data_IF_336617093585
#
_entry.id   IF_336617093585
#
_cell.length_a   1.000
_cell.length_b   1.000
_cell.length_c   1.000
_cell.angle_alpha   90.00
_cell.angle_beta   90.00
_cell.angle_gamma   90.00
#
_symmetry.space_group_name_H-M   'P 1'
#
loop_
_entity.id
_entity.type
_entity.pdbx_description
1 polymer ?
#
# COMPACT_ATOMS: atom_id res chain seq x y z
N UNK A 1 -3.64 35.88 29.64
CA UNK A 1 -4.75 34.92 30.17
C UNK A 1 -5.70 34.48 29.39
N UNK A 2 -5.94 33.01 29.14
CA UNK A 2 -6.99 32.97 28.00
C UNK A 2 -8.01 32.77 28.50
N UNK A 3 -9.18 33.10 28.17
CA UNK A 3 -10.87 32.97 28.40
C UNK A 3 -11.23 31.90 28.67
N UNK A 4 -10.36 30.97 28.22
CA UNK A 4 -10.73 29.18 28.98
C UNK A 4 -10.58 28.92 30.32
N UNK A 5 -9.27 29.70 30.59
CA UNK A 5 -8.63 29.79 32.04
C UNK A 5 -9.48 30.12 33.48
N UNK A 6 -10.82 31.11 32.79
CA UNK A 6 -11.34 31.66 33.48
C UNK A 6 -12.82 30.83 33.96
N UNK A 7 -13.00 30.15 32.88
CA UNK A 7 -14.28 29.51 32.74
C UNK A 7 -13.89 27.65 33.19
N UNK A 8 -12.67 27.24 33.64
CA UNK A 8 -12.65 25.79 34.18
C UNK A 8 -12.50 25.89 35.42
N UNK A 9 -12.47 26.86 35.85
CA UNK A 9 -12.16 27.28 37.68
C UNK A 9 -13.04 26.54 38.51
N UNK A 10 -12.49 26.07 39.99
CA UNK A 10 -13.57 25.52 40.36
C UNK A 10 -14.01 26.17 41.67
N UNK A 11 -14.12 27.33 41.11
CA UNK A 11 -14.80 28.59 42.69
C UNK A 11 -15.91 29.28 41.91
N UNK A 12 -16.59 28.75 40.76
CA UNK A 12 -17.44 29.39 40.37
C UNK A 12 -18.58 28.73 40.45
N UNK A 13 -19.66 28.60 41.07
CA UNK A 13 -20.85 27.87 41.40
C UNK A 13 -21.81 27.74 40.28
N UNK A 14 -21.11 28.05 39.23
CA UNK A 14 -22.11 28.14 38.01
C UNK A 14 -21.24 26.99 36.51
N UNK A 15 -22.63 26.42 36.28
CA UNK A 15 -21.98 25.31 34.93
C UNK A 15 -21.69 26.03 33.72
N UNK A 16 -20.57 26.58 33.67
CA UNK A 16 -20.14 27.15 32.36
C UNK A 16 -19.62 26.14 31.25
N UNK A 17 -19.86 25.14 31.00
CA UNK A 17 -19.43 23.56 30.67
C UNK A 17 -20.00 24.21 28.66
N UNK A 18 -21.27 24.64 28.51
CA UNK A 18 -22.08 25.22 27.44
C UNK A 18 -21.42 26.33 26.74
N UNK A 19 -21.15 27.23 27.40
CA UNK A 19 -19.94 28.53 27.29
C UNK A 19 -19.07 28.47 26.97
N UNK A 20 -17.88 27.80 27.38
CA UNK A 20 -17.19 26.83 26.72
C UNK A 20 -16.71 26.58 25.62
N UNK A 21 -18.00 25.58 25.64
CA UNK A 21 -17.91 24.68 24.34
C UNK A 21 -18.28 25.97 23.23
N UNK A 22 -19.05 26.57 23.57
CA UNK A 22 -19.14 27.40 22.49
C UNK A 22 -18.28 28.70 21.42
N UNK A 23 -17.28 29.17 22.93
CA UNK A 23 -16.26 29.74 22.96
C UNK A 23 -15.04 29.03 21.97
N UNK A 24 -14.78 27.84 22.30
CA UNK A 24 -14.06 26.60 21.60
C UNK A 24 -14.41 26.24 19.94
N UNK A 25 -15.85 25.92 20.67
CA UNK A 25 -15.99 25.87 18.71
C UNK A 25 -16.34 27.24 17.77
N UNK A 26 -16.15 28.63 18.62
CA UNK A 26 -16.20 29.64 17.89
C UNK A 26 -14.70 29.86 17.24
N UNK A 27 -13.79 29.63 18.49
CA UNK A 27 -12.43 29.72 17.99
C UNK A 27 -11.68 29.06 17.21
N UNK A 28 -12.53 27.88 17.05
CA UNK A 28 -12.19 26.90 16.44
C UNK A 28 -12.47 27.31 14.78
N UNK A 29 -13.80 27.71 14.42
CA UNK A 29 -14.03 28.29 13.20
C UNK A 29 -13.41 29.56 12.83
N UNK A 30 -12.98 30.36 13.64
CA UNK A 30 -11.84 31.28 13.01
C UNK A 30 -10.88 31.31 13.03
N UNK A 31 -9.95 29.89 13.57
CA UNK A 31 -8.94 29.56 13.12
C UNK A 31 -9.06 28.95 11.39
N UNK A 32 -10.07 28.06 11.20
CA UNK A 32 -10.23 27.32 10.45
C UNK A 32 -10.27 28.18 9.18
N UNK A 33 -11.35 29.79 9.25
CA UNK A 33 -11.57 30.33 8.42
C UNK A 33 -10.04 31.44 8.09
N UNK A 34 -9.44 31.73 9.15
CA UNK A 34 -7.87 32.13 8.66
C UNK A 34 -6.90 31.54 8.28
N UNK A 35 -7.11 29.75 8.36
CA UNK A 35 -6.24 29.48 7.64
C UNK A 35 -6.62 28.92 6.21
N UNK A 36 -8.16 28.91 5.82
CA UNK A 36 -8.43 28.90 4.29
C UNK A 36 -8.05 30.32 3.86
N UNK A 37 -8.20 31.45 4.16
CA UNK A 37 -8.11 32.37 3.65
C UNK A 37 -6.09 32.90 3.67
N UNK A 38 -5.86 31.93 4.62
CA UNK A 38 -3.82 31.79 4.08
C UNK A 38 -3.75 31.11 2.68
N UNK A 39 -4.15 30.13 3.24
CA UNK A 39 -3.92 28.76 1.91
C UNK A 39 -4.70 29.93 0.20
N UNK A 40 -6.04 30.44 0.48
CA UNK A 40 -6.74 31.20 -0.97
C UNK A 40 -5.16 32.30 -1.11
N UNK A 41 -4.96 32.78 -0.42
CA UNK A 41 -4.56 34.09 -0.56
C UNK A 41 -2.40 33.60 -1.19
N UNK A 42 -2.19 32.36 -0.80
CA UNK A 42 -0.80 31.50 -1.28
C UNK A 42 -1.29 31.03 -2.83
N UNK A 43 -2.56 30.81 -3.21
CA UNK A 43 -2.79 29.98 -4.30
C UNK A 43 -3.08 31.08 -5.87
N UNK A 44 -2.04 31.36 -5.99
CA UNK A 44 -2.38 32.82 -6.96
C UNK A 44 -3.73 32.59 -8.25
N UNK A 45 -4.07 31.08 -8.29
CA UNK A 45 -5.28 30.89 -9.43
C UNK A 45 -6.61 31.37 -8.92
N UNK A 46 -6.44 31.19 -7.23
CA UNK A 46 -7.91 31.67 -6.28
C UNK A 46 -8.17 33.03 -6.16
N UNK A 47 -9.09 33.73 -7.14
CA UNK A 47 -9.25 35.15 -7.08
C UNK A 47 -10.12 34.82 -5.72
N UNK A 48 -10.07 36.12 -4.96
CA UNK A 48 -10.64 36.43 -3.65
C UNK A 48 -11.95 37.84 -4.18
N UNK A 49 -12.95 37.71 -3.74
CA UNK A 49 -14.04 38.57 -3.79
C UNK A 49 -14.40 39.29 -2.58
N UNK A 50 -14.74 40.92 -2.30
CA UNK A 50 -14.95 41.20 -1.27
C UNK A 50 -16.08 40.91 -1.18
N UNK A 51 -16.69 39.93 0.38
CA UNK A 51 -17.85 39.65 0.80
C UNK A 51 -18.00 38.20 0.20
N UNK A 52 -17.11 37.20 -0.02
CA UNK A 52 -17.01 36.00 -0.63
C UNK A 52 -17.21 34.88 1.04
N UNK A 53 -18.14 34.56 0.71
CA UNK A 53 -18.00 32.81 2.13
C UNK A 53 -17.08 32.34 2.29
N UNK A 54 -16.52 31.94 3.38
CA UNK A 54 -15.74 30.69 3.89
C UNK A 54 -16.17 29.23 2.57
N UNK A 55 -17.08 29.16 2.70
CA UNK A 55 -17.65 28.44 1.47
C UNK A 55 -17.18 28.32 0.04
N UNK A 56 -17.57 29.56 0.12
CA UNK A 56 -17.14 30.11 -2.06
C UNK A 56 -15.37 29.94 -1.90
N UNK A 57 -15.05 30.38 -0.89
CA UNK A 57 -13.55 29.87 -0.79
C UNK A 57 -13.11 28.97 -1.05
N UNK A 58 -13.59 28.08 -0.24
CA UNK A 58 -13.35 26.64 0.21
C UNK A 58 -13.44 25.49 -0.95
N UNK A 59 -14.92 26.03 -1.40
CA UNK A 59 -14.98 25.44 -2.67
C UNK A 59 -14.27 26.18 -4.24
N UNK A 60 -13.78 26.82 -4.48
CA UNK A 60 -12.95 27.49 -5.26
C UNK A 60 -11.40 26.61 -4.70
N UNK A 61 -10.89 26.92 -3.67
CA UNK A 61 -9.89 26.18 -3.37
C UNK A 61 -9.55 24.92 -3.66
N UNK A 62 -10.51 23.73 -3.26
CA UNK A 62 -10.71 22.44 -3.71
C UNK A 62 -10.97 22.18 -5.20
N UNK A 63 -11.43 22.99 -6.00
CA UNK A 63 -11.10 22.57 -7.52
C UNK A 63 -9.88 23.23 -7.93
N UNK A 64 -9.24 23.62 -7.51
CA UNK A 64 -7.94 24.25 -7.88
C UNK A 64 -6.86 23.50 -7.17
N UNK A 65 -6.94 22.60 -6.03
CA UNK A 65 -6.25 21.60 -5.47
C UNK A 65 -6.75 20.19 -6.30
N UNK A 66 -7.58 19.89 -6.57
CA UNK A 66 -8.25 18.59 -7.48
C UNK A 66 -7.07 18.87 -8.94
N UNK A 67 -7.63 19.71 -9.59
CA UNK A 67 -7.08 20.23 -10.89
C UNK A 67 -5.59 19.86 -11.07
N UNK A 68 -5.01 20.16 -9.69
CA UNK A 68 -3.16 20.06 -9.58
C UNK A 68 -3.13 18.64 -9.00
N UNK A 69 -4.27 18.33 -8.38
CA UNK A 69 -3.53 16.38 -8.00
C UNK A 69 -3.81 15.40 -9.83
N UNK A 70 -4.85 16.08 -10.17
CA UNK A 70 -5.12 15.71 -11.39
C UNK A 70 -4.02 15.78 -12.62
N UNK A 71 -3.73 16.77 -12.55
CA UNK A 71 -2.12 17.44 -13.46
C UNK A 71 -0.58 16.41 -13.15
N UNK A 72 -1.07 15.71 -11.87
CA UNK A 72 0.38 15.66 -11.56
C UNK A 72 -0.08 13.85 -11.54
N UNK A 73 -1.29 13.64 -11.79
CA UNK A 73 -1.05 12.08 -12.14
C UNK A 73 -0.49 10.97 -13.47
N UNK A 74 -0.16 10.32 -13.32
CA UNK A 74 0.58 9.76 -14.56
C UNK A 74 -0.49 9.23 -15.35
N UNK A 75 0.15 9.66 -16.75
CA UNK A 75 -0.80 8.87 -17.86
C UNK A 75 -1.02 7.51 -17.67
N UNK A 76 -2.20 7.24 -17.90
CA UNK A 76 -2.99 5.63 -17.83
C UNK A 76 -2.31 5.10 -18.71
N UNK A 77 -1.56 4.04 -18.84
CA UNK A 77 -0.99 2.92 -20.02
C UNK A 77 -1.83 2.43 -20.66
N UNK A 78 -2.12 2.55 -22.02
CA UNK A 78 -2.98 2.31 -22.79
C UNK A 78 -3.01 0.28 -22.37
N UNK A 79 -4.46 0.13 -22.84
CA UNK A 79 -4.78 -1.20 -22.22
C UNK A 79 -4.93 -2.09 -23.82
N UNK A 80 -4.15 -3.39 -22.88
CA UNK A 80 -3.90 -4.61 -23.79
C UNK A 80 -5.23 -4.96 -24.34
N UNK A 81 -5.58 -5.57 -25.40
CA UNK A 81 -6.25 -6.50 -25.87
C UNK A 81 -7.12 -7.76 -24.44
N UNK A 82 -8.11 -7.47 -24.10
CA UNK A 82 -8.18 -8.89 -23.20
C UNK A 82 -8.38 -7.94 -21.73
N UNK A 83 -7.94 -7.15 -21.29
CA UNK A 83 -7.44 -6.94 -20.24
C UNK A 83 -8.68 -6.54 -19.42
N UNK A 84 -8.93 -7.16 -18.04
CA UNK A 84 -9.73 -6.77 -17.16
C UNK A 84 -10.65 -5.38 -17.27
N UNK A 85 -11.74 -5.33 -17.39
CA UNK A 85 -12.91 -4.24 -17.05
C UNK A 85 -13.64 -4.03 -15.46
N UNK A 86 -12.70 -2.78 -15.45
CA UNK A 86 -13.24 -2.08 -13.98
C UNK A 86 -14.30 -1.04 -13.94
N UNK A 87 -15.34 -1.16 -13.20
CA UNK A 87 -16.33 -0.24 -13.10
C UNK A 87 -16.46 0.33 -11.86
N UNK A 88 -15.89 1.82 -11.54
CA UNK A 88 -15.92 2.43 -10.30
C UNK A 88 -16.78 3.29 -9.88
N UNK A 89 -17.77 3.33 -9.30
CA UNK A 89 -18.66 4.43 -8.71
C UNK A 89 -17.94 5.11 -7.49
N UNK A 90 -17.66 6.31 -7.90
CA UNK A 90 -17.05 7.21 -7.23
C UNK A 90 -17.99 8.53 -6.32
N UNK A 91 -17.63 8.84 -4.68
CA UNK A 91 -18.57 9.65 -4.51
C UNK A 91 -17.94 11.46 -4.16
N UNK A 92 -18.87 11.84 -3.78
CA UNK A 92 -18.33 13.23 -3.31
C UNK A 92 -17.33 13.61 -2.18
N UNK A 93 -17.91 12.44 -1.16
CA UNK A 93 -16.57 12.51 -0.09
C UNK A 93 -15.54 11.45 -0.57
N UNK A 94 -14.97 11.24 -1.51
CA UNK A 94 -13.82 10.53 -1.80
C UNK A 94 -13.68 9.42 -1.69
N UNK A 95 -14.80 8.75 -1.05
CA UNK A 95 -15.10 6.79 -1.02
C UNK A 95 -15.34 6.48 -2.57
N UNK A 96 -15.01 5.49 -3.01
CA UNK A 96 -15.21 4.94 -3.90
C UNK A 96 -15.54 3.05 -3.66
N UNK A 97 -16.06 2.64 -4.93
CA UNK A 97 -16.30 1.36 -4.76
C UNK A 97 -15.82 0.91 -6.54
N UNK A 98 -14.95 -0.24 -6.88
CA UNK A 98 -14.62 -0.94 -7.59
C UNK A 98 -15.41 -1.94 -7.77
N UNK A 99 -15.98 -2.92 -9.18
CA UNK A 99 -16.30 -3.65 -9.27
C UNK A 99 -15.75 -4.26 -10.67
N UNK A 100 -15.17 -5.73 -10.60
CA UNK A 100 -14.79 -6.11 -11.51
C UNK A 100 -15.74 -6.74 -12.66
N UNK A 101 -16.10 -6.37 -14.14
CA UNK A 101 -17.40 -6.19 -15.31
C UNK A 101 -17.25 -7.17 -16.25
N UNK A 102 -15.53 -7.53 -16.54
CA UNK A 102 -15.41 -8.43 -17.24
C UNK A 102 -14.04 -9.12 -17.15
N UNK A 103 -13.32 -10.25 -17.41
CA UNK A 103 -11.93 -10.11 -18.10
C UNK A 103 -11.27 -10.59 -16.51
N UNK A 104 -12.61 -11.07 -15.48
CA UNK A 104 -11.84 -12.23 -14.04
C UNK A 104 -11.20 -13.56 -14.13
N UNK A 105 -10.49 -13.66 -13.17
CA UNK A 105 -10.64 -15.16 -12.68
C UNK A 105 -11.13 -15.48 -11.04
N UNK A 106 -11.08 -16.97 -11.02
CA UNK A 106 -11.88 -17.52 -9.88
C UNK A 106 -11.07 -17.17 -8.31
N UNK A 107 -9.27 -16.68 -8.79
CA UNK A 107 -9.06 -16.05 -7.88
C UNK A 107 -9.39 -14.57 -7.06
N UNK A 108 -9.98 -13.72 -7.67
CA UNK A 108 -10.16 -12.15 -7.64
C UNK A 108 -8.99 -11.74 -8.00
N UNK A 109 -9.35 -10.68 -7.84
CA UNK A 109 -10.14 -9.82 -7.03
C UNK A 109 -11.63 -9.19 -7.74
N UNK A 110 -12.83 -9.48 -7.02
CA UNK A 110 -14.29 -9.13 -8.12
C UNK A 110 -14.87 -7.99 -7.71
N UNK A 111 -14.37 -7.46 -6.42
CA UNK A 111 -15.01 -5.84 -5.96
C UNK A 111 -13.77 -5.71 -5.07
N UNK A 112 -13.74 -4.42 -4.41
CA UNK A 112 -13.30 -3.40 -3.63
C UNK A 112 -13.71 -1.98 -3.87
N UNK A 113 -13.01 -1.75 -2.52
CA UNK A 113 -13.43 -0.28 -1.84
C UNK A 113 -12.49 0.61 -1.68
N UNK A 114 -11.96 1.41 -1.77
CA UNK A 114 -11.12 2.87 -1.08
C UNK A 114 -11.70 4.08 -1.02
N UNK A 115 -10.49 5.08 -0.55
CA UNK A 115 -10.19 6.42 -1.10
C UNK A 115 -9.78 7.16 -1.74
N UNK A 116 -10.38 7.97 -3.22
CA UNK A 116 -8.78 8.76 -3.72
C UNK A 116 -9.57 10.27 -3.78
N UNK A 117 -8.88 11.65 -4.15
CA UNK A 117 -9.08 12.36 -3.61
C UNK A 117 -9.72 13.05 -4.66
N UNK A 118 -9.60 12.79 -5.92
CA UNK A 118 -10.38 13.48 -7.16
C UNK A 118 -11.22 11.40 -7.73
N UNK A 119 -12.02 11.48 -8.81
CA UNK A 119 -12.08 10.53 -9.09
C UNK A 119 -11.25 9.95 -10.54
N UNK A 120 -10.24 10.77 -10.49
CA UNK A 120 -9.03 10.46 -11.36
C UNK A 120 -7.44 9.87 -10.75
N UNK A 121 -8.12 10.16 -10.01
CA UNK A 121 -6.75 9.58 -8.54
C UNK A 121 -7.50 8.17 -8.28
N UNK A 122 -8.87 7.71 -8.26
CA UNK A 122 -9.41 6.77 -8.20
C UNK A 122 -8.86 5.44 -9.03
N UNK A 123 -9.42 6.20 -10.58
CA UNK A 123 -9.05 5.28 -11.35
C UNK A 123 -7.09 5.27 -11.43
N UNK A 124 -6.38 6.13 -11.48
CA UNK A 124 -4.98 5.35 -11.04
C UNK A 124 -4.98 4.93 -9.95
N UNK A 125 -5.38 4.42 -8.89
CA UNK A 125 -5.05 3.81 -7.85
C UNK A 125 -5.09 2.41 -7.98
N UNK A 126 -7.10 2.54 -8.65
CA UNK A 126 -7.20 1.04 -9.23
C UNK A 126 -6.19 0.48 -10.41
N UNK A 127 -6.02 1.19 -11.15
CA UNK A 127 -5.39 0.97 -12.36
C UNK A 127 -3.65 0.53 -11.43
N UNK A 128 -3.17 0.77 -10.68
CA UNK A 128 -1.77 0.85 -10.10
C UNK A 128 -2.06 -0.40 -9.36
N UNK A 129 -3.03 -1.12 -8.84
CA UNK A 129 -3.58 -2.09 -7.72
C UNK A 129 -2.86 -3.56 -8.96
N UNK A 130 -3.44 -3.27 -10.19
CA UNK A 130 -3.26 -4.10 -12.04
C UNK A 130 -1.80 -3.54 -12.66
N UNK A 131 -0.90 -3.15 -11.94
CA UNK A 131 0.28 -2.23 -12.73
C UNK A 131 0.75 -3.57 -13.61
N UNK A 132 1.08 -4.67 -13.43
CA UNK A 132 1.73 -5.56 -14.08
C UNK A 132 1.00 -5.53 -15.35
N UNK A 133 -1.13 -5.91 -15.18
CA UNK A 133 -1.64 -6.14 -16.54
C UNK A 133 -2.84 -4.87 -16.14
N UNK A 134 -2.50 -3.62 -16.62
CA UNK A 134 -3.62 -2.23 -16.76
C UNK A 134 -5.02 -2.71 -17.12
N UNK A 135 -5.82 -2.57 -16.50
CA UNK A 135 -7.26 -2.83 -16.82
C UNK A 135 -7.70 -1.96 -17.92
N UNK A 136 -8.94 -1.69 -18.61
CA UNK A 136 -9.69 -0.86 -18.63
C UNK A 136 -10.46 -0.38 -17.28
N UNK A 137 -10.68 0.85 -17.08
CA UNK A 137 -11.43 1.82 -15.88
C UNK A 137 -12.23 2.48 -16.47
N UNK A 138 -13.98 2.26 -16.04
CA UNK A 138 -14.78 3.50 -16.04
C UNK A 138 -15.20 3.53 -14.71
N UNK A 139 -15.74 4.78 -14.96
CA UNK A 139 -16.21 5.97 -13.60
C UNK A 139 -17.51 5.76 -14.34
N UNK A 140 -18.66 4.97 -13.45
CA UNK A 140 -20.11 4.94 -13.36
C UNK A 140 -20.94 5.42 -12.41
N UNK A 141 -22.11 5.99 -12.07
CA UNK A 141 -22.12 7.22 -12.92
C UNK A 141 -20.82 8.16 -13.24
N UNK A 142 -21.13 9.05 -13.85
CA UNK A 142 -19.93 10.28 -14.81
C UNK A 142 -19.90 11.17 -13.64
N UNK A 143 -18.75 11.62 -13.22
CA UNK A 143 -18.88 12.72 -11.93
C UNK A 143 -19.45 13.87 -12.88
N UNK A 144 -19.66 14.76 -11.84
CA UNK A 144 -20.08 16.59 -12.51
C UNK A 144 -18.78 17.03 -12.50
N UNK A 145 -18.67 17.73 -13.33
CA UNK A 145 -17.54 18.53 -13.47
C UNK A 145 -17.86 20.12 -13.72
N UNK A 146 -17.35 21.05 -12.29
CA UNK A 146 -16.23 20.68 -12.24
C UNK A 146 -15.71 19.64 -11.11
N UNK A 147 -15.04 18.89 -10.93
CA UNK A 147 -14.25 18.30 -9.81
C UNK A 147 -13.65 18.82 -8.83
N UNK A 148 -13.76 18.21 -7.32
CA UNK A 148 -13.86 19.04 -5.97
C UNK A 148 -12.91 18.38 -5.62
N UNK A 149 -11.90 18.02 -4.91
CA UNK A 149 -10.70 17.68 -3.96
C UNK A 149 -12.05 17.16 -2.93
N UNK A 150 -11.49 15.43 -3.00
CA UNK A 150 -12.52 15.54 -1.25
C UNK A 150 -11.70 15.27 -0.45
N UNK A 151 -11.88 15.24 0.83
CA UNK A 151 -10.88 15.30 2.21
C UNK A 151 -11.01 13.56 2.57
N UNK A 152 -10.25 13.27 3.57
CA UNK A 152 -10.05 12.39 4.27
C UNK A 152 -11.39 12.61 5.14
N UNK A 153 -12.48 11.72 5.08
CA UNK A 153 -13.20 11.74 6.24
C UNK A 153 -13.91 9.99 6.32
N UNK A 154 -14.50 10.48 8.03
CA UNK A 154 -15.11 8.83 8.26
C UNK A 154 -16.75 8.55 7.13
N UNK A 155 -16.83 9.45 6.30
CA UNK A 155 -18.23 8.97 5.19
C UNK A 155 -17.01 8.24 4.48
N UNK A 156 -16.09 8.56 3.75
CA UNK A 156 -15.06 7.53 2.77
C UNK A 156 -15.67 6.18 2.48
N UNK A 157 -15.93 5.82 4.15
CA UNK A 157 -16.17 4.44 4.22
C UNK A 157 -16.82 3.75 3.91
N UNK A 158 -16.54 3.02 2.52
CA UNK A 158 -17.16 2.63 2.12
C UNK A 158 -17.02 1.12 1.98
N UNK A 159 -16.57 0.54 3.25
CA UNK A 159 -16.18 -0.95 3.54
C UNK A 159 -16.85 -1.84 3.10
N UNK A 160 -18.70 -1.54 3.54
CA UNK A 160 -20.02 -2.10 3.74
C UNK A 160 -20.17 -2.40 2.34
N UNK A 161 -19.75 -1.97 1.39
CA UNK A 161 -19.79 -2.29 -0.39
C UNK A 161 -18.81 -3.15 -0.62
N UNK A 162 -17.99 -3.66 0.05
CA UNK A 162 -16.52 -3.96 -0.37
C UNK A 162 -16.68 -5.79 -0.86
N UNK A 163 -16.26 -6.37 -1.25
CA UNK A 163 -16.01 -7.99 -1.38
C UNK A 163 -15.70 -8.06 0.19
N UNK A 164 -16.15 -8.93 1.12
CA UNK A 164 -16.01 -9.79 2.13
C UNK A 164 -15.02 -11.20 1.76
N UNK A 165 -14.14 -11.22 2.48
CA UNK A 165 -13.66 -12.71 2.54
C UNK A 165 -14.18 -13.88 2.43
N UNK A 166 -15.71 -13.89 3.73
CA UNK A 166 -16.27 -14.99 3.07
C UNK A 166 -17.47 -14.97 1.93
N UNK A 167 -17.14 -13.91 1.17
CA UNK A 167 -18.15 -14.37 -0.41
C UNK A 167 -17.20 -14.34 -1.07
N UNK A 168 -15.56 -14.72 -0.93
CA UNK A 168 -14.56 -15.28 -1.80
C UNK A 168 -14.53 -16.99 -1.32
N UNK A 169 -15.09 -17.31 -0.12
CA UNK A 169 -15.04 -18.67 0.12
C UNK A 169 -15.71 -19.05 -0.39
N UNK A 170 -17.08 -18.66 -0.74
CA UNK A 170 -18.62 -18.83 -0.98
C UNK A 170 -18.62 -19.41 -2.68
N UNK A 171 -17.39 -18.65 -3.34
CA UNK A 171 -17.37 -18.84 -4.43
C UNK A 171 -16.60 -20.17 -5.29
N UNK A 172 -16.21 -20.91 -3.84
CA UNK A 172 -15.49 -22.24 -3.88
C UNK A 172 -14.65 -22.53 -5.92
N UNK A 173 -14.30 -21.64 -6.41
CA UNK A 173 -13.33 -21.19 -7.71
C UNK A 173 -12.22 -22.70 -7.23
N UNK A 174 -11.09 -22.34 -8.64
CA UNK A 174 -9.87 -22.79 -8.47
C UNK A 174 -8.88 -23.06 -7.37
N UNK A 175 -8.90 -21.75 -6.83
CA UNK A 175 -8.13 -21.33 -5.81
C UNK A 175 -8.39 -21.95 -4.56
N UNK A 176 -9.76 -22.15 -4.24
CA UNK A 176 -10.46 -22.95 -3.01
C UNK A 176 -10.10 -24.01 -3.30
N UNK A 177 -10.63 -24.85 -4.53
CA UNK A 177 -10.01 -26.71 -4.51
C UNK A 177 -8.94 -26.72 -4.20
N UNK A 178 -7.82 -25.70 -5.04
CA UNK A 178 -6.65 -26.09 -4.85
C UNK A 178 -5.87 -26.45 -3.44
N UNK A 179 -6.46 -25.22 -2.52
CA UNK A 179 -6.26 -24.99 -1.21
C UNK A 179 -7.04 -26.28 -0.22
N UNK A 180 -8.19 -26.48 -0.64
CA UNK A 180 -9.01 -28.09 -0.04
C UNK A 180 -8.24 -29.31 -0.73
N UNK A 181 -7.81 -29.21 -1.56
CA UNK A 181 -6.62 -30.64 -1.90
C UNK A 181 -5.39 -30.59 -1.48
N UNK A 182 -4.75 -29.80 -0.95
CA UNK A 182 -3.44 -29.57 0.15
C UNK A 182 -4.00 -29.17 1.50
N UNK A 183 -4.64 -28.76 2.05
CA UNK A 183 -5.50 -29.48 3.19
C UNK A 183 -5.60 -31.07 3.24
N UNK A 184 -5.90 -31.46 2.57
CA UNK A 184 -6.35 -32.51 2.93
C UNK A 184 -4.96 -33.26 2.82
N UNK A 185 -3.99 -33.49 2.07
CA UNK A 185 -2.34 -33.70 2.24
C UNK A 185 -1.34 -33.62 3.09
N UNK A 186 -1.82 -32.44 3.57
CA UNK A 186 -1.28 -32.17 5.10
C UNK A 186 -1.99 -32.37 6.24
N UNK A 187 -2.98 -32.85 5.82
CA UNK A 187 -3.91 -33.43 6.92
C UNK A 187 -3.37 -35.26 7.23
N UNK A 188 -3.37 -35.49 5.88
CA UNK A 188 -2.66 -36.82 5.98
C UNK A 188 -1.11 -37.29 6.82
N UNK A 189 -0.52 -35.88 6.21
CA UNK A 189 1.29 -36.28 7.41
C UNK A 189 0.49 -35.78 8.24
N UNK A 190 -0.11 -35.17 8.78
CA UNK A 190 0.24 -34.28 10.80
C UNK A 190 -0.75 -35.51 11.51
N UNK A 191 -1.29 -36.76 11.11
CA UNK A 191 -2.17 -37.48 11.56
C UNK A 191 -0.96 -38.40 11.72
N UNK A 192 0.11 -39.03 11.03
CA UNK A 192 0.91 -39.90 11.25
C UNK A 192 2.40 -39.65 11.76
N UNK A 193 2.53 -37.71 12.55
CA UNK A 193 3.82 -37.37 12.89
C UNK A 193 3.16 -36.61 13.98
N UNK A 194 4.32 -36.23 14.87
CA UNK A 194 4.82 -35.73 16.18
C UNK A 194 4.35 -33.89 15.21
N UNK A 195 3.25 -33.57 15.29
CA UNK A 195 3.31 -31.83 14.70
C UNK A 195 4.13 -30.81 15.51
N UNK A 196 4.53 -31.39 16.41
CA UNK A 196 5.68 -30.00 17.05
C UNK A 196 7.08 -30.02 15.92
N UNK A 197 7.63 -31.38 16.02
CA UNK A 197 8.59 -31.71 15.62
C UNK A 197 8.67 -31.43 14.20
N UNK A 198 7.34 -31.83 13.06
CA UNK A 198 7.28 -31.80 11.94
C UNK A 198 7.39 -30.06 11.86
N UNK A 199 6.37 -28.81 12.27
CA UNK A 199 6.23 -27.66 12.40
C UNK A 199 7.86 -27.12 12.22
N UNK A 200 8.52 -27.51 13.28
CA UNK A 200 9.81 -27.18 13.64
C UNK A 200 11.03 -27.46 12.37
N UNK A 201 10.59 -28.82 12.14
CA UNK A 201 11.53 -29.05 10.79
C UNK A 201 10.92 -28.59 9.71
N UNK A 202 9.91 -28.41 9.35
CA UNK A 202 9.10 -27.38 8.15
C UNK A 202 9.82 -26.02 8.07
N UNK A 203 9.60 -25.12 9.27
CA UNK A 203 10.03 -24.12 9.45
C UNK A 203 11.91 -23.50 9.15
N UNK A 204 12.65 -24.64 10.11
CA UNK A 204 14.19 -24.62 8.95
C UNK A 204 14.30 -24.88 8.27
N UNK A 205 13.77 -25.58 7.10
CA UNK A 205 13.90 -25.99 5.78
C UNK A 205 13.32 -24.75 5.41
N UNK A 206 12.01 -23.89 5.44
CA UNK A 206 11.60 -22.85 5.08
C UNK A 206 12.47 -21.67 4.87
N UNK A 207 13.51 -21.66 6.32
CA UNK A 207 14.47 -20.49 6.15
C UNK A 207 15.66 -20.45 5.47
N UNK A 208 16.03 -21.96 5.59
CA UNK A 208 17.09 -22.37 4.48
C UNK A 208 16.92 -21.99 2.97
N UNK A 209 16.18 -21.71 2.67
CA UNK A 209 15.63 -22.01 1.26
C UNK A 209 14.47 -20.97 0.51
N UNK A 210 13.94 -20.56 1.53
CA UNK A 210 12.68 -19.59 0.97
C UNK A 210 12.60 -18.54 2.62
N UNK A 211 13.72 -17.60 3.31
CA UNK A 211 13.54 -17.47 4.11
C UNK A 211 12.69 -15.98 4.05
N UNK A 212 12.16 -15.15 4.88
CA UNK A 212 11.80 -14.17 4.82
C UNK A 212 12.77 -12.73 4.36
N UNK A 213 12.23 -11.80 3.57
CA UNK A 213 12.97 -10.65 2.28
C UNK A 213 12.61 -9.96 3.94
N UNK A 214 14.36 -10.12 4.49
CA UNK A 214 14.68 -8.89 5.22
C UNK A 214 14.79 -7.42 5.27
N UNK A 215 13.94 -6.59 6.10
CA UNK A 215 13.49 -4.58 5.94
C UNK A 215 13.07 -4.72 4.80
N UNK A 216 11.85 -5.67 4.28
CA UNK A 216 10.65 -5.54 3.81
C UNK A 216 9.94 -4.19 4.37
N UNK A 217 9.88 -3.66 5.34
CA UNK A 217 8.97 -2.56 6.17
C UNK A 217 9.77 -1.42 5.39
N UNK A 218 11.22 -1.39 5.25
CA UNK A 218 11.82 -0.54 4.73
C UNK A 218 11.91 -0.39 3.23
N UNK A 219 11.88 -1.64 2.90
CA UNK A 219 11.72 -1.20 1.11
C UNK A 219 10.73 -0.94 0.66
N UNK A 220 9.53 -1.13 1.20
CA UNK A 220 8.09 -1.20 0.75
C UNK A 220 7.78 0.32 1.28
N UNK A 221 8.12 0.88 2.33
CA UNK A 221 7.59 1.89 2.75
C UNK A 221 7.45 3.06 2.06
N UNK A 222 6.31 4.32 1.13
CA UNK A 222 6.47 4.90 0.64
C UNK A 222 6.96 6.02 0.82
N UNK A 223 8.05 7.12 0.50
CA UNK A 223 8.44 8.56 1.22
C UNK A 223 6.97 9.49 1.06
N UNK A 224 7.20 10.36 2.02
CA UNK A 224 5.47 11.20 2.22
C UNK A 224 6.20 11.69 1.00
N UNK A 225 4.95 12.05 0.04
CA UNK A 225 4.57 12.56 -0.39
C UNK A 225 4.67 14.46 -0.64
N UNK A 226 5.23 15.31 -1.50
CA UNK A 226 5.15 16.76 -1.77
C UNK A 226 4.02 17.14 -1.57
N UNK A 227 3.12 17.10 -2.59
CA UNK A 227 1.67 17.91 -2.21
C UNK A 227 0.83 16.02 -1.66
N UNK A 228 0.98 16.27 -0.18
CA UNK A 228 -0.19 15.67 0.24
C UNK A 228 -1.96 15.82 -0.23
N UNK A 229 -2.32 16.28 -1.14
CA UNK A 229 -3.46 15.61 -1.40
C UNK A 229 -3.58 14.28 -2.02
N UNK A 230 -2.53 13.95 -2.40
CA UNK A 230 -2.36 12.31 -3.33
C UNK A 230 -2.37 10.93 -2.55
N UNK A 231 -3.35 11.33 -1.57
CA UNK A 231 -3.90 10.05 -0.18
C UNK A 231 -4.54 9.67 -0.87
N UNK A 232 -4.58 8.37 -1.56
CA UNK A 232 -5.30 7.44 -2.29
C UNK A 232 -4.89 5.88 -1.49
N UNK A 233 -6.12 4.97 -1.30
CA UNK A 233 -5.85 3.23 -1.11
C UNK A 233 -7.14 2.39 -2.02
N UNK A 234 -6.63 1.45 -2.18
CA UNK A 234 -7.56 0.07 -2.57
C UNK A 234 -7.68 -0.67 -1.65
N UNK A 235 -8.65 -1.33 -1.11
CA UNK A 235 -8.79 -2.14 -0.61
C UNK A 235 -9.65 -3.41 -1.15
N UNK A 236 -9.14 -4.51 -1.08
CA UNK A 236 -10.40 -5.82 -1.74
C UNK A 236 -9.83 -7.06 -1.08
N UNK A 237 -10.82 -7.97 -1.26
CA UNK A 237 -10.40 -9.50 -1.34
C UNK A 237 -9.81 -10.59 -2.32
N UNK A 238 -9.13 -11.16 -2.42
CA UNK A 238 -8.35 -12.44 -3.42
C UNK A 238 -7.66 -13.53 -2.77
N UNK A 239 -7.56 -14.29 -3.21
CA UNK A 239 -6.76 -15.36 -3.26
C UNK A 239 -5.39 -15.14 -3.56
N UNK A 240 -4.76 -15.11 -2.57
CA UNK A 240 -3.24 -14.80 -2.78
C UNK A 240 -2.36 -16.09 -2.49
N UNK A 241 -1.41 -16.17 -3.42
CA UNK A 241 -0.49 -17.38 -3.55
C UNK A 241 0.43 -17.39 -2.32
N UNK A 242 0.50 -18.56 -1.12
CA UNK A 242 1.71 -18.07 -0.18
C UNK A 242 3.00 -17.56 -0.34
N UNK A 243 3.40 -17.61 -1.64
CA UNK A 243 4.80 -17.67 -1.88
C UNK A 243 5.11 -16.36 -1.95
N UNK A 244 4.14 -15.67 -2.41
CA UNK A 244 3.66 -14.12 -2.66
C UNK A 244 3.93 -13.40 -1.42
N UNK A 245 3.80 -13.71 -0.17
CA UNK A 245 3.82 -13.34 1.15
C UNK A 245 5.44 -13.30 1.52
N UNK A 246 6.12 -12.12 0.88
CA UNK A 246 7.58 -12.26 1.41
C UNK A 246 7.98 -11.75 3.07
N UNK A 247 7.15 -11.06 3.76
CA UNK A 247 7.28 -10.67 5.17
C UNK A 247 5.97 -10.87 5.82
N UNK A 248 6.40 -10.65 7.19
CA UNK A 248 5.57 -10.78 8.62
C UNK A 248 5.91 -9.94 9.45
N UNK A 249 5.17 -9.45 10.64
CA UNK A 249 5.83 -8.69 11.80
C UNK A 249 7.20 -9.94 12.18
N UNK A 250 7.36 -11.01 12.00
CA UNK A 250 8.60 -12.14 12.60
C UNK A 250 9.33 -12.26 11.87
N UNK A 251 10.62 -12.31 11.72
CA UNK A 251 11.81 -11.93 11.28
C UNK A 251 12.14 -13.30 10.82
N UNK A 252 11.70 -14.35 10.96
CA UNK A 252 12.22 -15.85 11.15
C UNK A 252 10.83 -16.64 10.56
N UNK A 253 10.42 -17.53 9.68
CA UNK A 253 9.20 -18.52 9.96
C UNK A 253 9.27 -19.16 11.02
N UNK A 254 7.90 -19.65 11.58
CA UNK A 254 8.01 -20.42 13.10
C UNK A 254 8.28 -20.13 13.74
N UNK A 255 9.05 -18.46 14.12
CA UNK A 255 9.49 -18.20 15.19
C UNK A 255 8.78 -16.91 15.88
N UNK A 256 7.54 -16.81 16.98
CA UNK A 256 6.65 -15.79 17.06
C UNK A 256 7.04 -15.00 18.39
N UNK A 257 8.41 -14.88 19.01
CA UNK A 257 9.02 -14.58 20.16
C UNK A 257 8.32 -14.52 21.56
N UNK A 258 7.55 -15.14 21.65
CA UNK A 258 6.77 -15.93 22.45
C UNK A 258 5.60 -15.42 22.58
N UNK A 259 5.01 -14.58 21.42
CA UNK A 259 3.84 -14.31 21.30
C UNK A 259 2.57 -15.46 20.78
N UNK A 260 2.14 -15.85 21.61
CA UNK A 260 0.83 -17.22 21.12
C UNK A 260 1.46 -18.22 20.43
N UNK A 261 2.79 -18.57 21.07
CA UNK A 261 3.62 -19.83 20.35
C UNK A 261 2.75 -21.05 20.04
N UNK A 262 1.47 -21.28 20.82
CA UNK A 262 0.52 -22.40 21.01
C UNK A 262 0.09 -22.61 19.82
N UNK A 263 -0.41 -21.48 19.23
CA UNK A 263 -1.37 -21.48 17.77
C UNK A 263 -0.78 -22.12 16.55
N UNK A 264 0.05 -21.83 16.49
CA UNK A 264 0.43 -22.75 15.21
C UNK A 264 0.32 -24.07 15.36
N UNK A 265 0.29 -24.54 16.49
CA UNK A 265 0.18 -26.04 16.89
C UNK A 265 -1.59 -26.33 17.01
N UNK A 266 -1.86 -25.37 17.32
CA UNK A 266 -3.75 -25.99 17.40
C UNK A 266 -4.22 -25.78 16.01
N UNK A 267 -3.79 -24.98 15.56
CA UNK A 267 -3.84 -24.95 14.04
C UNK A 267 -4.01 -26.18 13.01
N UNK A 268 -2.57 -26.75 13.07
CA UNK A 268 -1.77 -28.02 12.32
C UNK A 268 -2.84 -28.65 12.86
N UNK A 269 -3.31 -28.97 14.68
CA UNK A 269 -3.32 -30.24 15.23
C UNK A 269 -5.35 -30.04 14.46
N UNK A 270 -5.95 -28.68 14.66
CA UNK A 270 -7.04 -28.61 14.05
C UNK A 270 -7.56 -29.45 12.71
N UNK A 271 -6.32 -28.91 11.42
CA UNK A 271 -6.18 -29.73 10.49
C UNK A 271 -6.41 -31.21 10.50
N UNK A 272 -5.43 -31.73 11.36
CA UNK A 272 -5.15 -33.13 11.24
C UNK A 272 -6.40 -33.91 11.84
N UNK A 273 -7.08 -33.06 12.54
CA UNK A 273 -8.22 -33.28 13.32
C UNK A 273 -9.62 -33.56 11.94
N UNK A 274 -9.40 -32.50 11.26
CA UNK A 274 -10.71 -31.97 10.16
C UNK A 274 -11.60 -33.38 9.82
N UNK A 275 -12.73 -33.19 10.10
CA UNK A 275 -13.72 -34.33 9.33
C UNK A 275 -14.45 -33.21 8.42
N UNK A 276 -14.51 -32.15 8.31
CA UNK A 276 -14.80 -31.46 7.43
C UNK A 276 -13.79 -30.42 7.09
N UNK A 277 -13.07 -30.36 6.09
CA UNK A 277 -12.09 -29.66 5.49
C UNK A 277 -12.48 -28.83 4.83
N UNK A 278 -14.12 -28.37 4.38
CA UNK A 278 -14.60 -27.19 3.71
C UNK A 278 -14.48 -25.78 5.13
N UNK A 279 -15.24 -26.78 6.45
CA UNK A 279 -15.70 -25.85 7.49
C UNK A 279 -14.25 -25.39 7.85
N UNK A 280 -13.33 -26.37 8.63
CA UNK A 280 -11.87 -26.15 8.78
C UNK A 280 -10.83 -24.70 7.82
N UNK A 281 -11.61 -24.85 6.30
CA UNK A 281 -11.03 -23.77 5.98
C UNK A 281 -11.74 -22.75 5.90
N UNK A 282 -12.80 -22.46 5.95
CA UNK A 282 -13.75 -21.46 6.37
C UNK A 282 -13.38 -21.04 7.64
N UNK A 283 -13.38 -21.68 8.42
CA UNK A 283 -12.69 -21.08 10.19
C UNK A 283 -11.23 -20.49 10.32
N UNK A 284 -10.44 -21.45 9.33
CA UNK A 284 -9.28 -20.62 9.11
C UNK A 284 -8.84 -19.21 8.54
N UNK A 285 -10.03 -18.71 7.55
CA UNK A 285 -9.94 -17.36 6.96
C UNK A 285 -11.22 -16.54 7.95
N UNK A 286 -11.84 -17.49 8.64
CA UNK A 286 -12.58 -16.31 9.58
C UNK A 286 -12.27 -14.98 9.79
N UNK A 287 -11.04 -14.51 10.46
CA UNK A 287 -10.74 -13.55 11.14
C UNK A 287 -9.72 -13.36 9.67
N UNK A 288 -9.97 -11.80 9.40
CA UNK A 288 -9.11 -11.52 7.60
C UNK A 288 -7.58 -11.54 8.01
N UNK A 289 -6.99 -12.17 7.34
CA UNK A 289 -5.37 -11.90 6.74
C UNK A 289 -5.93 -10.90 6.14
N UNK A 290 -4.48 -9.69 6.94
CA UNK A 290 -4.48 -8.30 6.16
C UNK A 290 -3.45 -8.22 5.56
N UNK A 291 -3.16 -8.21 4.49
CA UNK A 291 -2.11 -8.10 3.60
C UNK A 291 -1.99 -6.34 3.21
N UNK A 292 -0.60 -5.69 2.36
CA UNK A 292 0.20 -4.86 2.36
C UNK A 292 0.67 -4.85 0.93
N UNK A 293 -0.40 -4.81 -0.14
CA UNK A 293 -0.10 -4.93 -1.47
C UNK A 293 1.49 -3.87 -1.91
N UNK A 294 2.37 -4.45 -2.30
CA UNK A 294 3.67 -3.71 -3.06
C UNK A 294 3.42 -4.13 -4.06
N UNK A 295 3.19 -2.40 -5.19
CA UNK A 295 3.89 -2.67 -6.51
C UNK A 295 5.12 -3.46 -7.21
N UNK A 296 5.33 -3.91 -8.40
CA UNK A 296 5.93 -4.23 -9.10
C UNK A 296 5.89 -4.72 -10.26
N UNK A 297 7.12 -4.99 -11.13
CA UNK A 297 6.67 -5.13 -12.91
C UNK A 297 6.28 -6.14 -13.16
N UNK A 298 6.98 -7.11 -12.55
CA UNK A 298 6.78 -8.92 -12.99
C UNK A 298 5.06 -9.41 -12.25
N UNK A 299 4.82 -8.71 -11.56
CA UNK A 299 3.77 -9.18 -10.46
C UNK A 299 3.91 -8.51 -9.09
N UNK A 300 3.09 -8.47 -8.51
CA UNK A 300 2.93 -7.89 -6.96
C UNK A 300 3.94 -9.02 -5.82
N UNK A 301 3.88 -8.49 -4.78
CA UNK A 301 4.80 -8.41 -3.57
C UNK A 301 4.05 -8.46 -2.01
N UNK A 302 3.79 -9.02 -1.31
CA UNK A 302 2.70 -9.09 -0.20
C UNK A 302 3.56 -8.98 0.66
N UNK A 303 2.91 -7.91 2.23
CA UNK A 303 3.54 -8.09 3.64
C UNK A 303 2.09 -8.36 4.59
N UNK A 304 2.34 -9.05 5.42
CA UNK A 304 1.28 -9.06 6.54
C UNK A 304 1.45 -7.31 7.29
N UNK A 305 0.24 -7.12 7.13
CA UNK A 305 0.01 -6.08 7.74
C UNK A 305 -1.11 -6.04 9.68
N UNK A 306 -2.07 -7.02 8.84
CA UNK A 306 -2.46 -7.16 10.44
C UNK A 306 -3.26 -8.72 10.64
N UNK A 307 -3.10 -9.12 11.59
CA UNK A 307 -4.23 -10.23 11.70
C UNK A 307 -3.87 -11.80 10.94
N UNK A 308 -2.44 -12.12 10.75
CA UNK A 308 -2.42 -12.90 9.86
C UNK A 308 -1.04 -14.28 9.95
N UNK A 309 -0.44 -13.28 11.17
CA UNK A 309 1.26 -13.97 11.16
C UNK A 309 0.97 -15.52 11.57
N UNK A 310 0.53 -16.01 12.38
CA UNK A 310 0.45 -17.44 13.03
C UNK A 310 -0.43 -18.25 10.90
N UNK A 311 -1.09 -17.81 11.04
CA UNK A 311 -1.61 -18.62 9.49
C UNK A 311 -0.93 -18.41 8.51
N UNK A 312 -0.37 -17.17 7.84
CA UNK A 312 0.91 -17.72 6.86
C UNK A 312 1.87 -18.24 7.05
N UNK A 313 2.26 -17.96 8.41
CA UNK A 313 3.53 -18.79 8.82
C UNK A 313 3.09 -20.32 8.50
N UNK A 314 1.77 -21.04 8.91
CA UNK A 314 1.53 -22.46 9.42
C UNK A 314 1.14 -22.66 7.44
N UNK A 315 0.77 -21.79 6.75
CA UNK A 315 0.57 -22.56 5.53
C UNK A 315 1.84 -22.32 4.52
N UNK A 316 2.60 -21.48 4.90
CA UNK A 316 3.93 -21.63 4.00
C UNK A 316 5.10 -22.55 4.80
N UNK A 317 4.39 -23.04 6.14
CA UNK A 317 5.12 -24.52 6.60
C UNK A 317 4.26 -25.74 6.39
N UNK A 318 3.33 -25.80 6.16
CA UNK A 318 2.64 -26.66 5.44
C UNK A 318 2.38 -26.84 3.87
N UNK A 319 2.92 -26.02 3.44
CA UNK A 319 3.02 -25.66 1.59
C UNK A 319 1.37 -25.29 1.32
N UNK A 320 0.44 -25.26 1.68
CA UNK A 320 -0.64 -24.46 1.44
C UNK A 320 -0.30 -23.10 0.72
N UNK A 321 -1.25 -23.33 -0.84
CA UNK A 321 -0.45 -22.93 -2.13
C UNK A 321 -1.21 -21.04 -1.98
N UNK A 322 -2.72 -21.33 -1.05
CA UNK A 322 -2.99 -20.00 -1.17
C UNK A 322 -3.84 -19.32 0.30
N UNK A 323 -3.79 -18.25 0.23
CA UNK A 323 -4.65 -17.23 1.16
C UNK A 323 -5.99 -16.51 1.37
N UNK A 324 -6.93 -17.01 1.78
CA UNK A 324 -7.73 -15.77 1.50
C UNK A 324 -7.78 -14.88 2.12
N UNK A 325 -7.41 -13.55 1.78
CA UNK A 325 -6.76 -12.35 2.38
C UNK A 325 -7.52 -11.07 1.72
N UNK A 326 -7.51 -10.16 3.03
CA UNK A 326 -7.80 -8.73 2.29
C UNK A 326 -6.78 -8.22 2.11
N UNK A 327 -6.60 -7.30 1.14
CA UNK A 327 -5.38 -6.36 0.31
C UNK A 327 -5.50 -5.53 0.73
N UNK A 328 -4.85 -4.35 1.10
CA UNK A 328 -4.45 -3.14 1.08
C UNK A 328 -3.66 -2.77 -0.04
N UNK A 329 -3.54 -1.67 -1.25
CA UNK A 329 -2.65 -0.94 -1.80
C UNK A 329 -2.78 0.35 -1.54
N UNK A 330 -1.88 1.10 -1.14
CA UNK A 330 -1.31 2.50 -1.58
C UNK A 330 -0.82 2.93 -2.57
N UNK A 331 -1.39 3.49 -3.26
CA UNK A 331 -0.48 4.56 -4.43
C UNK A 331 0.27 5.36 -4.12
N UNK A 332 1.50 4.74 -4.54
CA UNK A 332 2.69 5.75 -4.54
C UNK A 332 2.58 7.09 -4.65
N UNK A 333 2.62 7.89 -3.89
CA UNK A 333 2.94 9.81 -4.14
C UNK A 333 3.33 9.87 -6.07
N UNK A 334 3.09 10.71 -7.04
CA UNK A 334 3.67 10.81 -7.85
C UNK A 334 4.88 11.79 -8.09
N UNK A 335 5.51 12.43 -6.46
CA UNK A 335 6.53 13.08 -6.11
C UNK A 335 6.58 13.32 -4.66
N UNK A 336 8.35 12.93 -4.74
CA UNK A 336 9.05 12.98 -3.27
C UNK A 336 9.95 14.24 -2.93
N UNK A 337 10.22 14.23 -2.24
CA UNK A 337 11.45 15.09 -1.56
C UNK A 337 12.14 14.70 -1.36
N UNK A 338 13.80 14.59 -1.88
CA UNK A 338 14.93 13.88 -1.23
C UNK A 338 14.91 13.60 0.14
N UNK A 339 14.78 14.78 1.25
CA UNK A 339 14.63 14.82 2.38
C UNK A 339 13.57 13.66 2.85
N UNK A 340 12.30 13.19 2.41
CA UNK A 340 11.04 11.97 2.51
C UNK A 340 11.99 10.84 2.47
N UNK A 341 12.47 10.82 0.91
CA UNK A 341 13.55 9.63 0.90
C UNK A 341 14.63 8.82 1.94
N UNK A 342 15.04 10.15 2.12
CA UNK A 342 16.35 9.88 3.42
C UNK A 342 15.91 9.28 4.63
N UNK A 343 14.62 9.97 5.46
CA UNK A 343 14.02 9.56 6.14
C UNK A 343 14.02 8.13 6.54
N UNK A 344 13.42 7.43 5.61
CA UNK A 344 13.23 6.19 5.32
C UNK A 344 14.28 4.91 6.13
N UNK A 345 15.37 5.68 5.15
CA UNK A 345 16.92 4.79 5.25
C UNK A 345 18.08 5.18 6.64
N UNK A 346 17.58 6.31 6.99
CA UNK A 346 18.89 7.03 7.89
C UNK A 346 18.73 6.08 8.94
N UNK A 347 17.47 5.52 9.41
CA UNK A 347 17.39 4.88 11.09
C UNK A 347 17.80 3.51 10.30
N UNK A 348 18.01 3.08 9.27
CA UNK A 348 18.19 1.58 9.10
C UNK A 348 20.20 2.15 8.94
N UNK A 349 20.42 2.33 8.29
CA UNK A 349 21.88 3.10 7.54
C UNK A 349 22.85 3.67 8.97
N UNK A 350 21.60 4.11 10.18
CA UNK A 350 22.35 4.53 11.72
C UNK A 350 23.12 6.13 11.04
N UNK A 351 23.12 6.89 10.25
CA UNK A 351 23.49 7.80 9.28
C UNK A 351 22.43 8.79 9.96
N UNK A 352 23.71 10.00 10.24
CA UNK A 352 22.99 11.53 10.09
C UNK A 352 23.16 12.07 9.05
N UNK A 353 22.12 13.43 8.88
CA UNK A 353 21.87 13.99 7.51
C UNK A 353 22.77 14.20 6.71
N UNK A 354 23.28 13.51 5.84
CA UNK A 354 24.36 14.19 5.27
C UNK A 354 24.19 13.90 3.47
N UNK A 355 24.38 15.47 2.74
CA UNK A 355 24.57 15.73 1.67
C UNK A 355 25.55 14.77 0.70
N UNK A 356 26.53 14.00 1.35
CA UNK A 356 26.78 13.11 0.46
C UNK A 356 26.49 11.83 0.27
N UNK A 357 25.67 11.54 1.10
CA UNK A 357 24.73 10.17 1.14
C UNK A 357 23.47 10.93 0.37
N UNK A 358 22.74 12.01 0.73
CA UNK A 358 21.36 12.40 -0.37
C UNK A 358 22.55 12.69 -1.98
N UNK A 359 23.32 13.24 -2.21
CA UNK A 359 23.86 12.86 -3.58
C UNK A 359 24.23 11.69 -4.30
N UNK A 360 24.89 11.01 -3.49
CA UNK A 360 25.13 9.40 -3.61
C UNK A 360 23.41 8.70 -4.56
N UNK A 361 22.59 8.65 -3.34
CA UNK A 361 21.20 8.48 -4.18
C UNK A 361 20.47 9.26 -5.29
N UNK A 362 21.00 10.34 -5.56
CA UNK A 362 20.30 11.25 -6.55
C UNK A 362 21.08 10.64 -7.61
N UNK A 363 22.20 10.53 -7.64
CA UNK A 363 22.93 9.63 -8.71
C UNK A 363 22.71 7.99 -8.94
N UNK A 364 22.55 7.57 -8.17
CA UNK A 364 21.72 6.15 -8.39
C UNK A 364 19.77 6.50 -9.25
N UNK A 365 19.21 7.26 -8.58
CA UNK A 365 18.23 7.18 -9.63
C UNK A 365 17.67 8.00 -10.55
N UNK A 366 19.30 9.04 -10.88
CA UNK A 366 19.26 9.57 -12.50
C UNK A 366 19.86 8.22 -12.81
N UNK A 367 20.99 7.60 -12.49
CA UNK A 367 21.59 6.42 -13.28
C UNK A 367 20.30 5.74 -13.71
N UNK A 368 19.12 5.24 -13.11
CA UNK A 368 17.69 4.64 -13.02
C UNK A 368 17.10 5.28 -14.34
N UNK A 369 16.77 6.56 -14.13
CA UNK A 369 16.14 7.50 -15.53
C UNK A 369 16.84 7.25 -16.64
N UNK A 370 18.25 7.55 -16.55
CA UNK A 370 18.92 7.22 -17.89
C UNK A 370 19.34 6.09 -18.31
N UNK A 371 18.88 5.20 -17.94
CA UNK A 371 18.49 3.54 -18.62
C UNK A 371 17.23 3.44 -19.00
N UNK A 372 16.63 4.47 -18.64
CA UNK A 372 14.93 3.96 -19.13
C UNK A 372 14.65 3.00 -18.16
N UNK A 373 14.75 2.76 -16.68
CA UNK A 373 13.89 1.72 -16.16
C UNK A 373 12.92 2.23 -15.35
N UNK A 374 13.27 3.98 -14.60
CA UNK A 374 12.10 4.55 -13.92
C UNK A 374 11.79 6.45 -14.84
N UNK A 375 10.76 6.18 -14.88
CA UNK A 375 10.36 8.00 -15.43
C UNK A 375 9.99 8.69 -14.78
N UNK A 376 11.34 9.64 -14.60
CA UNK A 376 10.90 11.11 -13.45
C UNK A 376 11.92 12.11 -13.87
N UNK A 377 11.81 12.62 -13.27
CA UNK A 377 13.07 13.98 -13.31
C UNK A 377 13.19 14.50 -11.88
N UNK A 378 14.59 14.92 -11.59
CA UNK A 378 14.40 16.09 -10.32
C UNK A 378 14.17 17.66 -10.73
N UNK A 379 13.59 18.11 -10.18
CA UNK A 379 13.61 20.04 -10.04
C UNK A 379 15.19 20.53 -10.10
N UNK A 380 15.08 21.76 -10.39
CA UNK A 380 16.38 22.34 -10.79
C UNK A 380 16.68 23.04 -9.25
N UNK A 381 16.00 22.30 -7.69
CA UNK A 381 16.06 23.10 -6.77
C UNK A 381 17.91 22.82 -6.44
N UNK A 382 18.36 24.47 -5.75
CA UNK A 382 19.91 23.98 -5.83
C UNK A 382 19.65 23.03 -4.24
N UNK A 383 19.18 23.30 -3.30
CA UNK A 383 19.46 22.37 -2.12
C UNK A 383 18.97 20.87 -2.65
N UNK A 384 20.41 19.98 -2.41
CA UNK A 384 19.74 18.87 -2.33
C UNK A 384 18.63 17.74 -1.54
N UNK A 385 18.41 18.25 -0.42
CA UNK A 385 17.63 17.57 0.33
C UNK A 385 16.01 18.15 0.01
N UNK A 386 15.77 19.76 -0.72
CA UNK A 386 14.38 19.98 -0.82
C UNK A 386 14.53 19.61 -2.51
N UNK A 387 15.08 18.98 -3.44
CA UNK A 387 15.14 18.88 -4.74
C UNK A 387 13.37 17.39 -4.55
N UNK A 388 12.82 17.79 -5.63
CA UNK A 388 11.84 16.73 -5.47
C UNK A 388 12.06 15.94 -7.03
N UNK A 389 11.50 14.68 -6.91
CA UNK A 389 11.98 13.95 -7.87
C UNK A 389 10.01 13.72 -8.19
N UNK A 390 9.92 13.98 -9.47
CA UNK A 390 8.34 14.05 -10.19
C UNK A 390 8.61 12.47 -10.93
N UNK A 391 8.15 11.71 -10.88
CA UNK A 391 7.79 10.14 -11.17
C UNK A 391 6.16 9.54 -11.89
N UNK A 392 6.77 9.19 -13.07
CA UNK A 392 5.73 9.07 -13.77
C UNK A 392 5.25 7.00 -13.83
N UNK A 393 6.51 6.43 -14.04
CA UNK A 393 6.77 5.66 -13.73
C UNK A 393 7.91 4.94 -12.67
N UNK A 394 7.42 4.40 -11.33
CA UNK A 394 8.17 3.34 -10.83
C UNK A 394 8.14 1.75 -10.96
N UNK A 395 8.76 1.51 -11.22
CA UNK A 395 8.50 -0.05 -11.26
C UNK A 395 8.34 -0.97 -10.15
N UNK A 396 9.37 -0.47 -9.30
CA UNK A 396 8.91 -0.74 -7.66
C UNK A 396 9.29 -0.10 -6.66
N UNK A 397 9.19 0.26 -5.65
CA UNK A 397 9.37 1.11 -4.25
C UNK A 397 11.00 1.04 -3.76
N UNK A 398 11.74 -0.21 -4.10
CA UNK A 398 12.52 -0.83 -3.47
C UNK A 398 13.76 -0.24 -4.80
N UNK A 399 13.81 0.03 -5.86
CA UNK A 399 14.68 0.17 -6.95
C UNK A 399 14.92 1.32 -6.81
N UNK A 400 14.53 2.17 -5.77
CA UNK A 400 15.14 3.87 -5.60
C UNK A 400 15.99 3.56 -4.24
N UNK A 401 16.05 2.33 -3.75
CA UNK A 401 16.42 2.01 -2.46
C UNK A 401 18.00 2.72 -2.55
N UNK A 402 18.40 2.70 -0.97
CA UNK A 402 20.06 2.09 -1.11
C UNK A 402 20.97 1.02 -1.77
N UNK A 403 21.59 0.64 -2.60
CA UNK A 403 22.18 -0.60 -3.45
C UNK A 403 22.03 -1.51 -2.75
N UNK A 404 22.29 -2.06 -1.08
CA UNK A 404 22.75 -3.14 -0.70
C UNK A 404 20.90 -4.04 -0.27
N UNK A 405 19.99 -2.70 -0.17
CA UNK A 405 18.48 -2.87 -0.07
C UNK A 405 17.63 -3.60 -1.23
N UNK A 406 17.77 -2.20 -2.15
CA UNK A 406 17.54 -2.65 -3.36
C UNK A 406 18.07 -4.03 -4.16
N UNK A 407 18.86 -4.57 -3.99
CA UNK A 407 20.13 -5.94 -4.45
C UNK A 407 19.57 -6.68 -3.54
N UNK A 408 19.36 -7.05 -2.37
CA UNK A 408 18.55 -8.35 -1.99
C UNK A 408 17.01 -8.17 -1.95
N UNK A 409 16.35 -7.16 -2.59
CA UNK A 409 14.92 -7.08 -2.69
C UNK A 409 14.50 -7.71 -3.99
N UNK A 410 15.85 -7.64 -5.32
CA UNK A 410 15.80 -7.83 -6.63
C UNK A 410 16.14 -9.25 -6.58
N UNK A 411 17.51 -9.54 -5.66
CA UNK A 411 17.71 -11.38 -5.75
C UNK A 411 16.58 -12.09 -5.17
N UNK A 412 15.47 -11.06 -4.24
CA UNK A 412 14.53 -12.26 -3.99
C UNK A 412 13.36 -12.16 -4.73
N UNK A 413 13.19 -11.10 -5.42
CA UNK A 413 12.18 -11.15 -6.55
C UNK A 413 12.38 -11.65 -7.80
N UNK A 414 13.22 -12.08 -8.02
CA UNK A 414 13.99 -13.13 -8.98
C UNK A 414 13.85 -14.41 -8.73
N UNK A 415 13.73 -14.62 -7.71
CA UNK A 415 13.93 -16.10 -7.04
C UNK A 415 11.94 -16.22 -7.60
N UNK A 416 11.33 -15.23 -6.99
CA UNK A 416 9.46 -15.39 -7.19
C UNK A 416 9.10 -15.23 -8.36
N UNK A 417 10.25 -14.41 -9.25
CA UNK A 417 9.87 -14.08 -10.93
C UNK A 417 11.08 -14.69 -11.60
N UNK A 418 10.93 -15.35 -11.96
CA UNK A 418 12.31 -15.61 -12.74
C UNK A 418 12.77 -14.58 -14.01
N UNK A 419 13.54 -14.12 -14.44
CA UNK A 419 13.55 -13.32 -15.44
C UNK A 419 13.23 -12.27 -15.30
N UNK A 420 12.52 -11.72 -14.14
CA UNK A 420 12.04 -10.07 -14.05
C UNK A 420 13.25 -9.40 -13.97
N UNK A 421 14.44 -9.29 -13.45
CA UNK A 421 15.37 -8.49 -13.92
C UNK A 421 15.78 -7.91 -15.15
N UNK A 422 15.42 -9.27 -16.51
CA UNK A 422 15.56 -8.72 -17.67
C UNK A 422 15.02 -8.13 -18.10
N UNK A 423 13.68 -8.15 -17.64
CA UNK A 423 12.13 -7.69 -18.42
C UNK A 423 12.43 -6.16 -18.17
N UNK A 424 13.29 -5.70 -16.57
CA UNK A 424 13.51 -4.31 -16.91
C UNK A 424 14.69 -3.54 -17.47
N UNK A 425 15.64 -4.68 -18.50
CA UNK A 425 16.87 -4.36 -19.23
C UNK A 425 18.17 -4.59 -17.76
N UNK A 426 18.27 -4.91 -16.93
CA UNK A 426 18.69 -5.05 -15.85
C UNK A 426 19.68 -6.47 -15.59
N UNK A 427 20.98 -6.56 -16.33
CA UNK A 427 21.40 -7.59 -16.05
C UNK A 427 21.66 -8.32 -14.52
N UNK A 428 21.90 -9.69 -14.38
CA UNK A 428 21.37 -10.38 -13.31
C UNK A 428 22.13 -10.07 -12.08
N UNK A 429 23.67 -9.91 -12.55
CA UNK A 429 24.47 -9.56 -12.06
C UNK A 429 25.04 -8.22 -11.59
N UNK A 430 24.39 -7.51 -11.94
CA UNK A 430 24.14 -5.61 -11.52
C UNK A 430 23.00 -5.95 -10.64
N UNK A 431 21.95 -6.51 -10.76
CA UNK A 431 20.87 -6.53 -10.10
C UNK A 431 20.98 -7.37 -8.67
N UNK A 432 21.80 -8.03 -8.66
CA UNK A 432 21.91 -9.38 -7.40
C UNK A 432 23.62 -8.37 -6.59
N UNK A 433 24.40 -7.76 -6.95
CA UNK A 433 25.55 -7.33 -6.62
C UNK A 433 25.55 -5.66 -6.19
N UNK A 434 25.46 -5.38 -4.81
CA UNK A 434 25.34 -4.12 -4.62
C UNK A 434 26.47 -3.17 -5.20
N UNK A 435 27.46 -3.58 -5.41
CA UNK A 435 28.73 -2.43 -5.76
C UNK A 435 28.32 -2.29 -7.53
N UNK A 436 28.10 -3.77 -8.05
CA UNK A 436 27.82 -3.61 -9.31
C UNK A 436 26.78 -2.65 -9.72
N UNK A 437 25.44 -2.64 -8.89
CA UNK A 437 24.28 -2.24 -8.69
C UNK A 437 25.30 -0.36 -9.05
N UNK A 438 25.89 0.11 -7.89
CA UNK A 438 26.14 1.17 -7.71
C UNK A 438 26.85 1.89 -9.02
N UNK A 439 27.65 1.04 -9.18
CA UNK A 439 28.98 1.21 -10.26
C UNK A 439 28.23 1.38 -11.95
N UNK A 440 27.65 0.46 -12.18
CA UNK A 440 26.56 0.51 -13.03
C UNK A 440 25.53 1.87 -13.39
N UNK A 441 25.16 1.81 -12.23
CA UNK A 441 24.03 3.72 -12.05
C UNK A 441 24.64 4.94 -12.65
N UNK A 442 26.11 4.63 -11.91
CA UNK A 442 27.14 6.05 -11.78
C UNK A 442 27.47 6.19 -13.18
N UNK A 443 27.90 4.96 -13.88
CA UNK A 443 28.49 5.05 -15.05
C UNK A 443 27.96 5.51 -16.03
N UNK A 444 28.46 6.44 -17.05
CA UNK A 444 27.45 6.83 -18.08
C UNK A 444 27.20 5.52 -19.25
N UNK A 445 25.76 5.79 -19.41
CA UNK A 445 25.75 4.51 -20.25
C UNK A 445 26.46 4.47 -21.64
#
# INVERSE_FOLDING_TARGET
MHAGELLDGPRIGLDLTGLSQEARALASSMSDTYDLLVMANNTPAVALGRGDSPEKISLALNRHRAAVVDAELAPLPAPAPNTPVWTVRYYSHGGFVAALTSGGNDAGPHRGWGYAPTPQSAIATVTGFTHHRPPVVVIDPPVPSPVQLAEPSSEADTSVEGQRVRELLLHRGAAYQEHVDACARAAEVLRETDIDAYLKERARLLNDTAPQLQHARILFDAPNAVNRDHRGYFKTTLWVPTRLVVSTDHRTWGDFGGHRPYVPHQIAQGLADATDLDAFTTELFTDEINLTHTLAWAGPVYTVSANGNHRVHIARMLDLPWLATTVTYQTPPPAWRSLSMFSVESQWAKTRRSEKWVQQRQDLIEGLIRRGIVEGEFDDTPDLFNRTLTCTRLPAPWLIRAPELAVAANTYYEALYPGALAMLGIPAEVGTDAKAWARWLTTSA
#
